data_IF_216103529228
#
_entry.id   IF_216103529228
#
_cell.length_a   1.000
_cell.length_b   1.000
_cell.length_c   1.000
_cell.angle_alpha   90.00
_cell.angle_beta   90.00
_cell.angle_gamma   90.00
#
_symmetry.space_group_name_H-M   'P 1'
#
loop_
_entity.id
_entity.type
_entity.pdbx_description
1 polymer ?
#
# COMPACT_ATOMS: atom_id res chain seq x y z
N UNK A 1 -18.00 -13.65 -4.73
CA UNK A 1 -17.16 -12.65 -4.02
C UNK A 1 -17.44 -12.85 -2.73
N UNK A 2 -16.27 -12.43 -1.61
CA UNK A 2 -16.03 -12.65 -0.30
C UNK A 2 -15.12 -11.17 -0.18
N UNK A 3 -15.32 -11.02 1.15
CA UNK A 3 -14.62 -9.73 2.09
C UNK A 3 -13.88 -10.33 3.11
N UNK A 4 -12.14 -9.48 3.16
CA UNK A 4 -11.18 -10.15 3.88
C UNK A 4 -10.73 -8.29 4.04
N UNK A 5 -10.79 -8.94 5.93
CA UNK A 5 -10.16 -7.43 6.05
C UNK A 5 -8.31 -7.77 6.16
N UNK A 6 -7.58 -6.77 5.70
CA UNK A 6 -6.52 -6.58 5.68
C UNK A 6 -5.84 -5.80 6.66
N UNK A 7 -4.42 -5.90 6.75
CA UNK A 7 -3.28 -5.01 6.98
C UNK A 7 -2.49 -4.60 6.10
N UNK A 8 -1.75 -3.37 5.91
CA UNK A 8 -0.63 -3.09 5.01
C UNK A 8 0.35 -2.29 5.69
N UNK A 9 1.32 -3.05 6.35
CA UNK A 9 2.29 -2.04 6.84
C UNK A 9 3.03 -1.86 5.56
N UNK A 10 3.62 -0.76 5.92
CA UNK A 10 4.21 0.21 4.41
C UNK A 10 5.33 1.08 4.83
N UNK A 11 6.47 1.92 4.33
CA UNK A 11 7.17 2.40 4.13
C UNK A 11 7.10 3.75 2.69
N UNK A 12 7.42 4.63 2.98
CA UNK A 12 8.11 5.18 1.48
C UNK A 12 9.53 6.15 1.91
N UNK A 13 10.06 5.99 1.53
CA UNK A 13 11.82 6.61 1.21
C UNK A 13 11.61 7.66 0.30
N UNK A 14 12.41 8.71 0.09
CA UNK A 14 13.21 9.52 -1.32
C UNK A 14 13.77 8.73 -1.63
N UNK A 15 14.08 8.50 -3.20
CA UNK A 15 14.44 8.36 -4.18
C UNK A 15 16.23 8.83 -4.06
N UNK A 16 16.24 9.71 -3.86
CA UNK A 16 17.33 11.34 -3.70
C UNK A 16 16.92 11.71 -2.26
N UNK A 17 17.87 11.12 -1.57
CA UNK A 17 17.56 11.71 0.00
C UNK A 17 17.80 13.20 -0.05
N UNK A 18 18.72 13.85 -0.87
CA UNK A 18 19.12 15.02 -0.90
C UNK A 18 17.81 15.91 -1.41
N UNK A 19 17.06 15.39 -2.44
CA UNK A 19 16.00 16.46 -3.43
C UNK A 19 15.08 15.98 -3.11
N UNK A 20 14.45 14.71 -2.67
CA UNK A 20 13.25 14.27 -2.67
C UNK A 20 12.10 14.08 -1.78
N UNK A 21 12.85 14.46 -0.16
CA UNK A 21 12.50 14.13 0.96
C UNK A 21 10.71 14.90 1.34
N UNK A 22 10.81 15.80 0.57
CA UNK A 22 9.67 16.46 0.49
C UNK A 22 8.51 15.88 -0.24
N UNK A 23 8.78 15.34 -1.16
CA UNK A 23 7.96 14.36 -1.71
C UNK A 23 7.44 13.41 -1.24
N UNK A 24 8.54 12.52 -0.50
CA UNK A 24 8.17 11.42 0.03
C UNK A 24 7.52 11.77 1.45
N UNK A 25 7.87 12.57 2.33
CA UNK A 25 6.90 13.40 3.26
C UNK A 25 5.44 13.38 2.70
N UNK A 26 5.41 14.32 1.89
CA UNK A 26 4.22 14.21 1.54
C UNK A 26 3.30 13.36 1.02
N UNK A 27 4.01 12.40 0.53
CA UNK A 27 3.17 10.94 -0.19
C UNK A 27 2.90 10.00 1.13
N UNK A 28 3.89 10.29 2.60
CA UNK A 28 3.78 9.59 4.20
C UNK A 28 2.28 10.27 4.27
N UNK A 29 2.60 11.76 4.68
CA UNK A 29 1.36 12.35 5.17
C UNK A 29 -0.35 11.69 4.27
N UNK A 30 -0.16 11.94 2.46
CA UNK A 30 -1.57 11.93 1.88
C UNK A 30 -1.80 10.17 2.23
N UNK A 31 -0.90 9.37 2.15
CA UNK A 31 -1.45 7.81 2.58
C UNK A 31 -1.86 7.39 3.37
N UNK A 32 -1.66 8.41 4.96
CA UNK A 32 -1.99 8.41 6.22
C UNK A 32 -3.79 9.18 6.37
N UNK A 33 -3.99 10.03 5.45
CA UNK A 33 -4.59 10.84 5.69
C UNK A 33 -6.08 10.69 4.92
N UNK A 34 -5.86 10.43 3.66
CA UNK A 34 -6.35 10.25 2.56
C UNK A 34 -7.35 8.99 2.10
N UNK A 35 -7.18 8.07 2.53
CA UNK A 35 -7.36 6.44 2.16
C UNK A 35 -7.90 5.73 2.58
N UNK A 36 -9.37 6.46 3.78
CA UNK A 36 -10.31 6.26 4.34
C UNK A 36 -10.08 4.82 5.03
N UNK A 37 -8.99 4.28 5.45
CA UNK A 37 -8.46 3.38 6.18
C UNK A 37 -7.69 3.55 7.59
N UNK A 38 -8.89 3.24 8.42
CA UNK A 38 -8.61 3.55 9.79
C UNK A 38 -6.91 3.11 10.31
N UNK A 39 -6.47 4.07 10.30
CA UNK A 39 -4.87 4.28 11.07
C UNK A 39 -5.63 4.10 12.36
N UNK A 40 -4.33 2.43 12.57
CA UNK A 40 -4.69 1.83 14.20
C UNK A 40 -3.71 3.24 14.85
N UNK A 41 -4.25 4.06 15.83
CA UNK A 41 -3.83 5.46 16.73
C UNK A 41 -2.80 4.95 16.84
N UNK A 42 -1.87 5.86 16.74
CA UNK A 42 -0.13 5.21 16.87
C UNK A 42 0.69 4.37 15.59
N UNK A 43 -0.08 4.12 14.92
CA UNK A 43 0.83 3.78 13.97
C UNK A 43 1.21 4.18 12.63
N UNK A 44 2.16 5.25 12.32
CA UNK A 44 1.90 5.92 11.25
C UNK A 44 2.59 5.09 9.92
N UNK A 45 2.39 3.93 9.91
CA UNK A 45 3.18 3.02 8.36
C UNK A 45 1.82 1.91 8.63
N UNK A 46 0.81 1.91 9.08
CA UNK A 46 -0.24 0.65 8.90
C UNK A 46 -1.35 0.96 8.03
N UNK A 47 -1.81 0.37 7.23
CA UNK A 47 -3.42 0.81 6.64
C UNK A 47 -4.25 -0.26 6.99
N UNK A 48 -5.71 0.07 7.47
CA UNK A 48 -6.28 -1.51 7.70
C UNK A 48 -7.30 -1.32 6.55
N UNK A 49 -8.32 -2.15 6.53
CA UNK A 49 -9.42 -2.54 5.73
C UNK A 49 -10.25 -3.49 5.04
N UNK A 50 -11.28 -3.29 4.40
CA UNK A 50 -11.90 -4.78 3.70
C UNK A 50 -11.78 -4.47 2.39
N UNK A 51 -11.23 -5.50 1.62
CA UNK A 51 -10.94 -6.22 0.61
C UNK A 51 -12.26 -6.79 -0.03
N UNK A 52 -12.89 -6.38 -0.97
CA UNK A 52 -13.64 -7.46 -1.71
C UNK A 52 -12.63 -8.79 -2.68
N UNK A 53 -12.61 -9.68 -2.90
CA UNK A 53 -12.02 -10.82 -3.73
C UNK A 53 -12.84 -11.82 -4.49
N UNK A 54 -12.79 -12.04 -5.95
CA UNK A 54 -13.75 -12.93 -5.94
C UNK A 54 -12.61 -14.08 -6.58
N UNK A 55 -11.89 -14.36 -6.76
CA UNK A 55 -10.72 -15.42 -6.93
C UNK A 55 -11.26 -16.50 -6.29
N UNK A 56 -10.88 -17.87 -7.09
CA UNK A 56 -11.59 -19.12 -6.25
C UNK A 56 -10.97 -19.79 -5.13
N UNK A 57 -9.56 -19.60 -5.99
CA UNK A 57 -8.61 -20.33 -5.12
C UNK A 57 -7.23 -19.24 -4.10
N UNK A 58 -6.82 -19.84 -2.91
CA UNK A 58 -6.54 -19.21 -2.13
C UNK A 58 -5.08 -18.16 -2.63
N UNK A 59 -4.54 -18.89 -3.76
CA UNK A 59 -3.51 -18.23 -4.26
C UNK A 59 -3.56 -17.51 -5.63
N UNK A 60 -5.27 -17.33 -5.76
CA UNK A 60 -5.31 -16.62 -6.99
C UNK A 60 -5.99 -15.36 -6.15
N UNK A 61 -6.34 -15.28 -5.19
CA UNK A 61 -6.77 -14.46 -4.03
C UNK A 61 -5.56 -13.44 -3.28
N UNK A 62 -4.90 -14.64 -3.58
CA UNK A 62 -3.63 -13.26 -2.72
C UNK A 62 -2.92 -12.37 -3.84
N UNK A 63 -2.96 -13.05 -5.06
CA UNK A 63 -2.58 -12.26 -6.20
C UNK A 63 -3.44 -11.15 -6.70
N UNK A 64 -4.42 -11.19 -6.41
CA UNK A 64 -5.93 -10.52 -6.75
C UNK A 64 -5.63 -9.55 -5.69
N UNK A 65 -5.58 -9.76 -4.24
CA UNK A 65 -5.32 -8.76 -3.29
C UNK A 65 -4.23 -7.64 -3.27
N UNK A 66 -3.20 -8.55 -3.59
CA UNK A 66 -1.85 -7.33 -4.04
C UNK A 66 -2.14 -6.93 -4.98
N UNK A 67 -2.64 -6.64 -5.98
CA UNK A 67 -2.62 -6.50 -7.90
C UNK A 67 -3.46 -5.67 -6.90
N UNK A 68 -4.50 -5.21 -6.41
CA UNK A 68 -5.66 -4.45 -6.12
C UNK A 68 -4.71 -3.54 -5.12
N UNK A 69 -4.06 -3.42 -4.23
CA UNK A 69 -3.47 -2.64 -3.16
C UNK A 69 -2.16 -1.78 -3.48
N UNK A 70 -1.75 -2.97 -4.55
CA UNK A 70 -0.60 -1.93 -5.81
C UNK A 70 -0.90 -0.90 -6.25
N UNK A 71 -2.03 -1.29 -7.22
CA UNK A 71 -2.69 -0.07 -8.30
C UNK A 71 -3.24 0.81 -7.38
N UNK A 72 -3.87 0.53 -6.16
CA UNK A 72 -4.33 2.02 -5.41
C UNK A 72 -3.69 2.53 -4.91
N UNK A 73 -2.51 2.40 -4.30
CA UNK A 73 -1.25 2.95 -3.83
C UNK A 73 -0.94 3.38 -5.30
N UNK A 74 -0.14 2.99 -6.13
CA UNK A 74 0.45 3.20 -7.11
C UNK A 74 -0.60 4.52 -8.25
N UNK A 75 -1.88 4.75 -7.86
CA UNK A 75 -2.38 6.00 -8.61
C UNK A 75 -2.94 6.73 -7.42
N UNK A 76 -2.53 6.52 -6.33
CA UNK A 76 -2.15 7.37 -4.87
C UNK A 76 -0.97 8.58 -5.41
N UNK A 77 -0.09 7.95 -5.27
CA UNK A 77 1.44 8.15 -5.35
C UNK A 77 1.59 9.32 -7.16
N UNK A 78 0.88 8.44 -7.74
CA UNK A 78 0.83 9.18 -9.65
C UNK A 78 0.42 10.86 -9.24
N UNK A 79 -1.41 10.34 -8.71
CA UNK A 79 -1.89 11.64 -8.31
C UNK A 79 -1.02 12.91 -8.09
N UNK A 80 -0.14 12.34 -7.26
CA UNK A 80 0.54 13.39 -6.13
C UNK A 80 1.88 13.80 -6.93
N UNK A 81 2.50 12.93 -8.11
CA UNK A 81 3.15 13.37 -8.70
C UNK A 81 4.43 12.36 -8.19
N UNK A 82 4.78 11.72 -7.90
CA UNK A 82 5.51 11.41 -6.99
C UNK A 82 6.56 9.96 -7.18
N UNK A 83 5.85 9.48 -8.48
CA UNK A 83 6.56 7.87 -8.39
C UNK A 83 7.90 8.05 -9.41
N UNK A 84 8.17 9.06 -9.59
CA UNK A 84 9.87 9.23 -9.86
C UNK A 84 10.92 9.62 -8.67
N UNK A 85 10.38 10.16 -7.81
CA UNK A 85 10.92 10.57 -6.63
C UNK A 85 10.81 10.11 -5.12
N UNK A 86 10.06 8.84 -5.42
CA UNK A 86 9.60 8.07 -3.89
C UNK A 86 9.71 6.62 -4.46
N UNK A 87 9.92 5.88 -3.13
CA UNK A 87 10.27 4.23 -3.11
C UNK A 87 9.31 3.96 -2.15
N UNK A 88 8.08 3.17 -2.87
CA UNK A 88 7.09 2.17 -1.23
C UNK A 88 7.67 0.99 -1.54
N UNK A 89 7.40 0.55 0.13
CA UNK A 89 7.68 -0.86 0.33
C UNK A 89 6.51 -1.25 1.28
N UNK A 90 5.64 -2.25 0.74
CA UNK A 90 4.47 -2.99 1.61
C UNK A 90 4.74 -4.32 2.15
N UNK A 91 4.00 -4.42 2.62
CA UNK A 91 3.53 -5.98 3.24
C UNK A 91 2.28 -5.87 3.55
N UNK A 92 1.60 -6.69 3.09
CA UNK A 92 0.15 -6.72 2.51
C UNK A 92 -0.21 -8.39 3.91
N UNK A 93 -0.60 -8.24 5.08
CA UNK A 93 -1.47 -9.41 5.24
C UNK A 93 -2.99 -9.35 5.20
N UNK A 94 -3.75 -10.58 4.81
CA UNK A 94 -4.94 -10.66 4.57
C UNK A 94 -5.41 -11.89 4.98
N UNK A 95 -6.41 -11.38 5.96
CA UNK A 95 -6.93 -12.58 6.76
C UNK A 95 -7.62 -14.11 5.88
N UNK A 96 -7.00 -14.71 6.20
CA UNK A 96 -7.62 -16.51 6.23
C UNK A 96 -6.77 -16.65 4.81
N UNK A 97 -6.06 -16.36 4.27
CA UNK A 97 -5.31 -16.37 3.15
C UNK A 97 -3.76 -16.76 3.37
N UNK A 98 -3.68 -16.31 4.72
CA UNK A 98 -1.96 -17.16 5.00
C UNK A 98 -0.87 -16.50 5.23
N UNK A 99 0.54 -16.54 4.37
CA UNK A 99 1.21 -15.96 4.88
C UNK A 99 1.59 -14.32 4.21
N UNK A 100 2.08 -13.54 4.81
CA UNK A 100 2.04 -11.97 4.33
C UNK A 100 2.96 -12.05 2.56
N UNK A 101 2.10 -10.81 2.28
CA UNK A 101 2.84 -10.65 0.50
C UNK A 101 3.22 -9.30 0.89
N UNK A 102 4.82 -9.54 -0.14
CA UNK A 102 5.60 -8.14 -0.55
C UNK A 102 5.48 -7.54 -1.64
N UNK A 103 5.37 -6.29 -1.25
CA UNK A 103 5.58 -5.59 -3.07
C UNK A 103 6.13 -4.45 -2.75
N UNK A 104 6.31 -3.88 -4.09
CA UNK A 104 7.34 -2.18 -3.97
C UNK A 104 6.53 -1.47 -5.11
N UNK A 105 6.74 -0.34 -4.82
CA UNK A 105 6.52 0.46 -6.18
C UNK A 105 7.73 1.57 -6.09
N UNK A 106 8.76 1.42 -7.50
CA UNK A 106 9.87 1.77 -7.43
C UNK A 106 9.81 3.20 -8.75
N UNK A 107 11.19 3.72 -8.64
CA UNK A 107 11.01 4.89 -9.42
C UNK A 107 11.44 3.79 -10.62
N UNK A 108 10.22 4.96 -12.11
CA UNK A 108 10.78 4.42 -13.52
C UNK A 108 11.15 5.75 -14.09
#
# INVERSE_FOLDING_TARGET
>A
MSKYDFQLAYTIKPHNAAHDEADAAQARLHLRVKLGLDTVEHIETTLLGVITLKSATVADRKREAEKLLHDYIHDALKQLRVLSTVEFYGCLMVDGLGPAVRFDILPR
#
